data_IF_880206924938
#
_entry.id   IF_880206924938
#
_cell.length_a   1.000
_cell.length_b   1.000
_cell.length_c   1.000
_cell.angle_alpha   90.00
_cell.angle_beta   90.00
_cell.angle_gamma   90.00
#
_symmetry.space_group_name_H-M   'P 1'
#
loop_
_entity.id
_entity.type
_entity.pdbx_description
1 polymer ?
#
# COMPACT_ATOMS: atom_id res chain seq x y z
N UNK A 1 7.17 -27.44 -31.50
CA UNK A 1 6.77 -26.77 -30.08
C UNK A 1 4.98 -27.78 -29.67
N UNK A 2 5.50 -28.55 -28.78
CA UNK A 2 4.45 -29.33 -28.24
C UNK A 2 3.12 -28.29 -27.19
N UNK A 3 1.85 -28.36 -27.10
CA UNK A 3 0.98 -27.71 -26.53
C UNK A 3 0.98 -27.16 -25.44
N UNK A 4 1.87 -28.04 -24.58
CA UNK A 4 2.72 -27.52 -22.54
C UNK A 4 3.12 -26.76 -23.17
N UNK A 5 4.60 -26.76 -24.30
CA UNK A 5 5.20 -25.78 -23.60
C UNK A 5 4.73 -24.26 -24.46
N UNK A 6 3.34 -24.63 -25.45
CA UNK A 6 2.97 -23.16 -25.58
C UNK A 6 2.12 -22.80 -24.61
N UNK A 7 1.50 -22.98 -23.93
CA UNK A 7 0.96 -22.62 -22.41
C UNK A 7 1.87 -22.16 -21.88
N UNK A 8 2.75 -22.74 -20.89
CA UNK A 8 4.01 -22.15 -20.01
C UNK A 8 4.60 -21.11 -20.80
N UNK A 9 5.12 -20.86 -22.27
CA UNK A 9 5.66 -19.59 -22.78
C UNK A 9 4.41 -18.46 -22.83
N UNK A 10 3.11 -18.80 -22.95
CA UNK A 10 2.18 -17.42 -22.89
C UNK A 10 2.39 -17.12 -21.53
N UNK A 11 1.98 -18.02 -20.41
CA UNK A 11 1.38 -17.87 -19.01
C UNK A 11 2.91 -17.00 -18.76
N UNK A 12 4.27 -17.25 -18.91
CA UNK A 12 5.45 -16.62 -17.92
C UNK A 12 5.36 -15.21 -18.72
N UNK A 13 4.94 -15.32 -20.39
CA UNK A 13 4.61 -13.63 -21.00
C UNK A 13 3.79 -12.45 -20.33
N UNK A 14 2.81 -13.48 -19.83
CA UNK A 14 1.93 -12.77 -19.05
C UNK A 14 2.02 -12.14 -18.18
N UNK A 15 2.65 -13.07 -17.27
CA UNK A 15 3.34 -12.11 -15.84
C UNK A 15 4.43 -11.08 -16.34
N UNK A 16 5.24 -11.35 -17.21
CA UNK A 16 5.96 -9.90 -17.33
C UNK A 16 5.39 -9.04 -17.60
N UNK A 17 4.37 -9.22 -18.88
CA UNK A 17 3.39 -7.68 -18.64
C UNK A 17 2.60 -7.20 -18.07
N UNK A 18 2.06 -7.96 -17.00
CA UNK A 18 1.44 -7.44 -15.45
C UNK A 18 2.33 -6.76 -14.75
N UNK A 19 3.65 -7.21 -14.89
CA UNK A 19 5.09 -6.72 -13.49
C UNK A 19 5.39 -5.48 -14.47
N UNK A 20 5.25 -5.57 -15.80
CA UNK A 20 6.01 -4.63 -16.69
C UNK A 20 4.80 -3.07 -16.82
N UNK A 21 3.99 -3.62 -16.42
CA UNK A 21 2.66 -2.58 -16.38
C UNK A 21 2.68 -1.97 -14.99
N UNK A 22 2.90 -2.75 -13.62
CA UNK A 22 3.30 -2.39 -12.58
C UNK A 22 4.23 -1.26 -12.25
N UNK A 23 5.49 -1.71 -12.69
CA UNK A 23 6.51 -1.36 -13.00
C UNK A 23 6.39 0.56 -13.92
N UNK A 24 5.53 0.09 -15.06
CA UNK A 24 5.55 1.62 -15.76
C UNK A 24 5.08 3.10 -15.18
N UNK A 25 4.17 2.48 -13.87
CA UNK A 25 3.49 3.30 -13.14
C UNK A 25 4.34 3.30 -11.91
N UNK A 26 5.71 3.83 -11.91
CA UNK A 26 6.65 3.94 -10.86
C UNK A 26 6.50 5.13 -10.26
N UNK A 27 6.19 6.14 -11.17
CA UNK A 27 6.05 7.95 -10.65
C UNK A 27 4.61 7.95 -9.79
N UNK A 28 3.09 7.25 -10.11
CA UNK A 28 2.27 7.25 -9.41
C UNK A 28 2.18 6.70 -8.62
N UNK A 29 3.06 5.09 -8.19
CA UNK A 29 3.30 4.68 -6.77
C UNK A 29 3.77 5.58 -5.91
N UNK A 30 5.01 6.41 -6.04
CA UNK A 30 5.61 6.96 -5.63
C UNK A 30 5.23 8.09 -4.81
N UNK A 31 3.55 8.60 -5.31
CA UNK A 31 2.93 9.46 -5.05
C UNK A 31 1.77 8.79 -3.59
N UNK A 32 1.85 7.45 -4.07
CA UNK A 32 0.75 6.52 -3.02
C UNK A 32 1.29 6.69 -1.42
N UNK A 33 2.12 6.58 -0.81
CA UNK A 33 2.28 7.25 0.63
C UNK A 33 1.45 8.43 1.45
N UNK A 34 2.08 9.68 0.49
CA UNK A 34 1.89 10.55 0.89
C UNK A 34 0.39 11.23 0.66
N UNK A 35 -0.58 10.63 0.11
CA UNK A 35 -1.70 10.48 -0.29
C UNK A 35 -2.31 9.31 0.83
N UNK A 36 -1.78 8.16 1.03
CA UNK A 36 -2.37 7.30 2.28
C UNK A 36 -2.22 8.13 3.67
N UNK A 37 -1.57 8.84 3.79
CA UNK A 37 -1.23 9.33 5.23
C UNK A 37 -2.07 10.48 5.25
N UNK A 38 -2.42 11.44 4.00
CA UNK A 38 -3.33 12.22 3.82
C UNK A 38 -4.86 12.06 4.24
N UNK A 39 -5.31 10.69 3.45
CA UNK A 39 -6.76 9.94 4.18
C UNK A 39 -6.73 9.01 5.24
N UNK A 40 -5.76 8.94 5.80
CA UNK A 40 -5.52 7.91 7.09
C UNK A 40 -6.07 8.66 7.86
N UNK A 41 -7.21 8.18 8.87
CA UNK A 41 -7.86 8.66 10.10
C UNK A 41 -9.16 9.22 9.62
N UNK A 42 -9.67 9.46 7.87
CA UNK A 42 -10.90 9.83 7.49
C UNK A 42 -11.88 8.93 7.24
N UNK A 43 -11.39 7.22 7.07
CA UNK A 43 -12.18 6.07 7.33
C UNK A 43 -12.41 6.24 8.82
N UNK A 44 -13.69 5.47 9.15
CA UNK A 44 -14.49 5.09 10.10
C UNK A 44 -13.80 4.00 10.93
N UNK A 45 -12.87 3.05 10.56
CA UNK A 45 -12.20 2.22 11.16
C UNK A 45 -10.55 2.70 10.15
N UNK A 46 -9.78 2.12 11.03
CA UNK A 46 -8.51 1.95 10.76
C UNK A 46 -7.78 0.77 9.61
N UNK A 47 -7.97 1.34 8.54
CA UNK A 47 -7.68 0.70 7.30
C UNK A 47 -6.17 0.40 6.74
N UNK A 48 -5.94 -1.03 6.94
CA UNK A 48 -4.13 -1.28 6.75
C UNK A 48 -3.93 -0.88 5.59
N UNK A 49 -5.10 -0.73 4.68
CA UNK A 49 -5.12 -0.85 3.18
C UNK A 49 -4.48 0.98 2.74
N UNK A 50 -4.60 1.78 3.74
CA UNK A 50 -4.37 3.12 4.13
C UNK A 50 -3.46 3.48 4.91
N UNK A 51 -2.57 2.67 6.19
CA UNK A 51 -1.89 2.89 6.88
C UNK A 51 -0.94 2.32 6.15
N UNK A 52 -0.40 1.64 5.55
CA UNK A 52 0.45 0.48 4.89
C UNK A 52 1.63 1.19 4.00
N UNK A 53 0.85 1.72 3.20
CA UNK A 53 1.99 2.35 1.96
C UNK A 53 2.82 3.26 2.58
N UNK A 54 2.45 4.32 3.73
CA UNK A 54 3.53 5.30 4.23
C UNK A 54 4.29 4.90 5.25
N UNK A 55 3.91 3.29 5.94
CA UNK A 55 4.81 2.88 7.04
C UNK A 55 5.59 1.84 6.47
N UNK A 56 5.57 1.25 5.31
CA UNK A 56 6.39 -0.13 4.38
C UNK A 56 6.47 0.44 3.39
N UNK A 57 6.58 1.27 2.70
CA UNK A 57 6.36 1.68 1.39
C UNK A 57 5.77 0.30 0.41
N UNK A 58 5.33 0.04 1.03
CA UNK A 58 4.79 -1.13 0.55
C UNK A 58 3.28 -1.12 0.76
N UNK A 59 2.40 -1.96 -1.03
CA UNK A 59 0.71 -2.01 -1.01
C UNK A 59 0.24 -3.30 -1.16
N UNK A 60 -0.65 -3.48 -0.41
CA UNK A 60 -0.64 -4.66 -0.75
C UNK A 60 -2.13 -4.77 -1.59
N UNK A 61 -1.95 -6.21 -2.72
CA UNK A 61 -3.04 -6.29 -3.56
C UNK A 61 -4.06 -7.17 -3.27
N UNK A 62 -5.53 -6.73 -2.84
CA UNK A 62 -6.48 -7.96 -2.23
C UNK A 62 -6.61 -8.77 -3.32
N UNK A 63 -6.36 -9.43 -3.73
CA UNK A 63 -7.00 -10.59 -5.00
C UNK A 63 -8.36 -11.06 -4.26
N UNK A 64 -9.39 -11.40 -4.78
CA UNK A 64 -10.80 -12.08 -4.54
C UNK A 64 -10.29 -13.77 -4.58
N UNK A 65 -9.62 -14.00 -4.91
CA UNK A 65 -8.99 -15.72 -5.54
C UNK A 65 -9.75 -15.98 -4.20
N UNK A 66 -10.27 -17.26 -3.91
CA UNK A 66 -10.68 -18.30 -2.71
C UNK A 66 -9.45 -19.42 -2.98
N UNK A 67 -8.34 -19.06 -3.48
CA UNK A 67 -7.29 -20.27 -3.69
C UNK A 67 -5.91 -19.45 -3.29
N UNK A 68 -6.08 -18.33 -3.28
CA UNK A 68 -4.62 -17.50 -2.76
C UNK A 68 -4.70 -17.37 -1.08
N UNK A 69 -5.04 -18.59 -0.52
CA UNK A 69 -5.21 -18.15 1.21
C UNK A 69 -4.30 -17.83 1.93
N UNK A 70 -2.97 -18.27 1.55
CA UNK A 70 -1.44 -17.87 2.40
C UNK A 70 -0.50 -16.80 1.81
N UNK A 71 -0.85 -16.01 0.70
CA UNK A 71 0.56 -15.29 0.69
C UNK A 71 -0.03 -14.05 -0.62
N UNK A 72 -0.14 -13.21 0.45
CA UNK A 72 -0.44 -11.69 -0.01
C UNK A 72 0.67 -11.28 -0.59
N UNK A 73 0.06 -10.43 -2.12
CA UNK A 73 1.46 -10.09 -3.27
C UNK A 73 1.29 -8.50 -2.87
N UNK A 74 2.40 -7.64 -2.85
CA UNK A 74 2.69 -6.23 -2.61
C UNK A 74 3.10 -5.59 -3.99
N UNK A 75 2.88 -4.48 -4.54
CA UNK A 75 3.78 -3.47 -5.22
C UNK A 75 4.81 -2.44 -3.88
N UNK A 76 5.68 -2.65 -4.21
CA UNK A 76 7.12 -1.96 -3.67
C UNK A 76 6.89 -0.60 -4.29
N UNK A 77 6.51 0.34 -3.63
CA UNK A 77 6.06 2.02 -3.99
C UNK A 77 7.37 2.43 -4.36
N UNK A 78 8.29 2.26 -4.19
CA UNK A 78 9.91 2.91 -4.67
C UNK A 78 9.73 2.75 -6.18
N UNK A 79 9.57 0.99 -7.46
CA UNK A 79 9.76 0.82 -8.17
C UNK A 79 8.75 0.36 -8.81
N UNK A 80 7.75 0.29 -8.84
CA UNK A 80 6.43 -0.65 -8.76
C UNK A 80 6.57 -2.26 -8.96
N UNK A 81 7.61 -2.83 -8.93
CA UNK A 81 7.61 -3.95 -8.57
C UNK A 81 6.79 -5.23 -7.89
N UNK A 82 6.19 -6.17 -8.14
CA UNK A 82 5.62 -7.18 -7.83
C UNK A 82 6.05 -7.86 -6.74
N UNK A 83 6.00 -7.75 -5.30
CA UNK A 83 6.91 -8.07 -3.88
C UNK A 83 6.27 -9.46 -3.28
N UNK A 84 6.81 -9.97 -2.80
CA UNK A 84 6.11 -10.50 -1.18
C UNK A 84 6.83 -10.42 -0.33
N UNK A 85 5.68 -10.00 1.02
CA UNK A 85 6.69 -10.20 2.61
C UNK A 85 6.55 -11.47 3.16
N UNK A 86 7.89 -12.06 3.27
CA UNK A 86 7.81 -13.28 4.11
C UNK A 86 8.89 -13.11 5.42
N UNK A 87 7.79 -13.45 6.22
CA UNK A 87 8.41 -13.77 7.75
C UNK A 87 9.28 -14.75 7.95
N UNK A 88 10.70 -14.80 8.75
CA UNK A 88 11.07 -15.77 9.07
C UNK A 88 10.32 -15.85 10.79
N UNK A 89 10.33 -17.44 10.99
CA UNK A 89 9.74 -17.51 12.46
C UNK A 89 10.76 -17.47 13.44
N UNK A 90 12.05 -17.40 13.11
CA UNK A 90 13.28 -17.49 14.05
C UNK A 90 13.47 -16.32 14.10
N UNK A 91 13.22 -15.33 13.17
CA UNK A 91 14.11 -13.62 13.47
C UNK A 91 13.14 -12.88 13.52
N UNK A 92 11.90 -12.89 13.53
CA UNK A 92 10.75 -11.96 13.33
C UNK A 92 10.93 -10.73 12.06
N UNK A 93 12.06 -11.07 11.52
CA UNK A 93 12.42 -10.15 10.16
C UNK A 93 11.55 -10.67 9.42
N UNK A 94 11.04 -9.56 8.54
CA UNK A 94 10.23 -9.07 6.77
C UNK A 94 11.26 -9.18 6.04
N UNK A 95 11.11 -10.44 4.67
CA UNK A 95 11.92 -9.95 3.90
C UNK A 95 11.29 -9.54 3.21
N UNK A 96 11.41 -8.66 2.07
CA UNK A 96 10.71 -8.21 0.99
C UNK A 96 11.70 -9.05 -0.03
N UNK A 97 10.72 -9.48 -0.92
CA UNK A 97 11.11 -10.13 -2.03
C UNK A 97 10.34 -10.38 -3.34
N UNK A 98 10.84 -10.75 -4.59
CA UNK A 98 10.38 -10.32 -5.73
C UNK A 98 9.23 -11.71 -5.92
N UNK A 99 8.10 -11.17 -6.06
CA UNK A 99 6.79 -11.87 -5.98
C UNK A 99 6.90 -13.35 -6.87
N UNK A 100 7.04 -14.78 -6.84
CA UNK A 100 7.19 -15.97 -7.94
C UNK A 100 5.96 -15.74 -8.79
N UNK A 101 5.97 -16.51 -10.13
CA UNK A 101 5.10 -16.02 -11.11
C UNK A 101 3.64 -16.96 -11.22
N UNK A 102 4.01 -18.18 -10.40
CA UNK A 102 2.80 -18.12 -9.64
C UNK A 102 1.87 -17.64 -9.13
N UNK A 103 2.34 -16.69 -8.31
CA UNK A 103 1.01 -15.77 -7.27
C UNK A 103 1.11 -14.28 -8.41
N UNK A 104 1.89 -14.15 -9.08
CA UNK A 104 1.60 -12.57 -10.32
C UNK A 104 1.11 -13.06 -11.25
N UNK A 105 0.56 -14.20 -11.93
CA UNK A 105 -0.64 -14.88 -12.71
C UNK A 105 -1.87 -14.31 -12.58
N UNK A 106 -2.58 -14.74 -11.26
CA UNK A 106 -3.98 -14.44 -10.71
C UNK A 106 -4.27 -12.74 -11.00
N UNK A 107 -3.05 -11.96 -10.69
CA UNK A 107 -3.45 -10.71 -10.92
C UNK A 107 -4.47 -10.74 -12.81
N UNK A 108 -3.80 -10.68 -13.38
CA UNK A 108 -4.61 -11.02 -14.82
C UNK A 108 -6.10 -10.60 -14.64
N UNK A 109 -6.85 -11.42 -13.73
CA UNK A 109 -8.19 -11.08 -13.83
C UNK A 109 -8.73 -10.37 -13.07
N UNK A 110 -7.81 -9.21 -12.11
CA UNK A 110 -7.78 -8.07 -11.48
C UNK A 110 -6.65 -6.92 -11.58
N UNK A 111 -6.46 -6.89 -13.13
CA UNK A 111 -5.56 -5.51 -13.26
C UNK A 111 -5.54 -4.40 -12.68
N UNK A 112 -7.07 -3.63 -12.22
CA UNK A 112 -7.45 -2.59 -12.01
C UNK A 112 -7.19 -2.47 -10.48
N UNK A 113 -6.62 -3.74 -9.57
CA UNK A 113 -5.69 -3.58 -8.35
C UNK A 113 -4.53 -3.09 -8.33
N UNK A 114 -3.53 -3.81 -9.63
CA UNK A 114 -2.54 -3.04 -9.52
C UNK A 114 -2.60 -1.52 -10.57
N UNK A 115 -3.50 -0.93 -10.61
CA UNK A 115 -3.97 0.33 -11.46
C UNK A 115 -3.25 1.21 -10.53
N UNK A 116 -2.17 2.46 -10.39
CA UNK A 116 -2.14 3.09 -9.54
C UNK A 116 -2.36 4.36 -9.43
N UNK A 117 -3.12 5.14 -10.63
CA UNK A 117 -4.17 5.99 -10.98
C UNK A 117 -5.66 5.33 -10.75
N UNK A 118 -6.13 4.72 -10.28
CA UNK A 118 -7.66 4.49 -9.82
C UNK A 118 -7.23 4.36 -8.60
N UNK A 119 -5.77 3.76 -7.93
CA UNK A 119 -5.91 3.68 -6.43
C UNK A 119 -5.48 5.60 -5.66
N UNK A 120 -4.98 6.23 -6.48
CA UNK A 120 -4.53 7.43 -6.24
C UNK A 120 -5.97 8.48 -6.43
N UNK A 121 -6.92 7.92 -6.90
CA UNK A 121 -8.30 8.39 -7.44
C UNK A 121 -8.57 8.38 -5.74
N UNK A 122 -8.97 6.98 -6.04
CA UNK A 122 -9.84 6.71 -4.42
C UNK A 122 -9.27 7.21 -2.83
N UNK A 123 -7.83 7.47 -3.12
CA UNK A 123 -7.02 8.02 -1.76
C UNK A 123 -7.39 9.25 -1.97
N UNK A 124 -7.38 9.92 -2.86
CA UNK A 124 -7.61 11.44 -2.92
C UNK A 124 -9.30 11.82 -2.87
N UNK A 125 -9.87 10.94 -2.97
CA UNK A 125 -11.35 11.10 -2.54
C UNK A 125 -11.57 10.95 -1.23
N UNK A 126 -10.93 10.46 -0.23
CA UNK A 126 -10.78 10.07 1.11
C UNK A 126 -10.30 11.16 1.31
N UNK A 127 -9.14 11.29 1.41
CA UNK A 127 -8.12 12.81 1.87
C UNK A 127 -9.13 13.66 2.10
N UNK A 128 -10.38 13.97 1.25
CA UNK A 128 -11.06 15.12 1.18
C UNK A 128 -12.32 15.05 1.08
N UNK A 129 -12.49 14.05 2.16
CA UNK A 129 -13.69 13.40 3.03
C UNK A 129 -13.50 14.01 4.62
N UNK A 130 -14.43 13.90 5.20
CA UNK A 130 -14.28 14.71 6.47
C UNK A 130 -13.84 13.22 7.34
N UNK A 131 -13.30 14.15 8.50
CA UNK A 131 -12.17 12.88 9.31
C UNK A 131 -13.57 12.68 10.03
N UNK A 132 -13.27 11.36 10.24
CA UNK A 132 -14.12 10.02 10.89
C UNK A 132 -13.81 10.75 12.48
N UNK A 133 -15.06 9.70 13.55
CA UNK A 133 -15.14 10.62 14.52
C UNK A 133 -13.79 10.05 15.49
N UNK A 134 -13.34 8.78 14.83
CA UNK A 134 -11.63 8.39 15.13
C UNK A 134 -10.38 8.67 15.06
N UNK A 135 -10.09 9.38 13.79
CA UNK A 135 -9.45 10.56 13.24
C UNK A 135 -9.52 11.74 13.71
N UNK A 136 -10.49 11.82 14.07
CA UNK A 136 -10.60 13.29 15.03
C UNK A 136 -10.32 12.96 16.80
N UNK A 137 -10.32 12.18 17.43
CA UNK A 137 -9.53 11.82 18.36
C UNK A 137 -8.57 12.08 18.49
N UNK A 138 -7.49 10.87 17.36
CA UNK A 138 -6.28 10.87 17.45
C UNK A 138 -5.43 11.92 16.85
N UNK A 139 -6.44 12.61 16.55
CA UNK A 139 -5.68 14.19 15.92
C UNK A 139 -5.93 15.14 17.12
N UNK A 140 -6.50 15.31 17.80
CA UNK A 140 -6.83 16.50 18.99
C UNK A 140 -5.62 15.44 19.87
N UNK A 141 -5.32 14.58 20.25
CA UNK A 141 -4.53 13.84 21.42
C UNK A 141 -3.44 14.00 20.83
N UNK A 142 -2.71 14.18 19.32
CA UNK A 142 -1.40 14.65 18.99
C UNK A 142 -1.32 15.89 19.01
N UNK A 143 -2.35 16.94 19.01
CA UNK A 143 -2.27 18.35 18.98
C UNK A 143 -1.94 18.78 20.36
N UNK A 144 -2.78 18.20 21.18
CA UNK A 144 -2.78 18.45 23.03
C UNK A 144 -0.91 18.07 23.29
N UNK A 145 -0.57 16.70 23.20
CA UNK A 145 0.70 16.46 23.27
C UNK A 145 1.64 17.84 22.18
N UNK A 146 1.68 17.99 21.47
CA UNK A 146 2.31 18.97 20.99
C UNK A 146 2.62 19.99 21.38
N UNK A 147 1.49 20.84 22.32
CA UNK A 147 1.49 21.61 22.94
C UNK A 147 1.53 21.66 24.61
N UNK A 148 1.77 20.69 25.07
CA UNK A 148 1.90 20.26 26.43
C UNK A 148 3.57 20.44 26.24
N UNK A 149 4.11 20.07 25.09
CA UNK A 149 5.63 19.92 25.01
C UNK A 149 6.38 21.14 24.45
N UNK A 150 5.61 22.56 24.44
CA UNK A 150 6.19 23.92 24.25
C UNK A 150 6.12 24.39 25.58
N UNK A 151 6.97 24.63 26.78
CA UNK A 151 6.97 25.39 28.17
C UNK A 151 7.40 26.45 27.91
N UNK A 152 8.30 26.86 26.86
CA UNK A 152 8.46 28.80 26.36
C UNK A 152 7.51 29.43 25.79
N UNK A 153 6.22 29.42 25.89
CA UNK A 153 5.55 30.51 25.56
C UNK A 153 4.91 31.16 26.88
N UNK A 154 4.70 30.90 28.02
CA UNK A 154 4.27 31.11 29.12
C UNK A 154 4.60 32.02 30.02
N UNK A 155 6.01 32.75 29.68
CA UNK A 155 6.81 33.80 30.53
C UNK A 155 7.11 34.97 29.39
N UNK A 156 6.59 35.94 29.45
CA UNK A 156 6.51 37.66 29.54
C UNK A 156 5.71 38.24 29.31
N UNK A 157 4.86 38.76 29.80
CA UNK A 157 3.92 39.60 29.64
C UNK A 157 3.83 39.64 31.55
N UNK A 158 4.09 40.76 32.39
CA UNK A 158 4.16 40.93 33.42
C UNK A 158 4.55 42.83 33.53
N UNK A 159 3.71 43.56 33.09
CA UNK A 159 3.71 45.51 33.49
C UNK A 159 4.48 45.75 34.61
#
# INVERSE_FOLDING_TARGET
MDFPELISKSRDHLVEQIRDYSRSQKELWQQVPWLSYEADGRSSTLDPYVSRPYHDGTMEIHLFSSFTMDCPIYVDLSNGELVRKISSGLTREVKIISAENKYVFPIANSLERIDAQRIIDSLEDRANGPLSPIGNRIRKESLDIQNNENPMSKIYTRD
#
